data_IF_322194575797
#
_entry.id   IF_322194575797
#
_cell.length_a   1.000
_cell.length_b   1.000
_cell.length_c   1.000
_cell.angle_alpha   90.00
_cell.angle_beta   90.00
_cell.angle_gamma   90.00
#
_symmetry.space_group_name_H-M   'P 1'
#
loop_
_entity.id
_entity.type
_entity.pdbx_description
1 polymer ?
#
# COMPACT_ATOMS: atom_id res chain seq x y z
N UNK A 1 16.21 -2.85 -3.86
CA UNK A 1 14.71 -3.24 -2.88
C UNK A 1 14.72 -3.81 -1.72
N UNK A 2 14.41 -3.10 -0.58
CA UNK A 2 14.67 -4.19 0.52
C UNK A 2 12.90 -4.77 0.58
N UNK A 3 13.24 -6.24 0.27
CA UNK A 3 12.03 -6.85 0.26
C UNK A 3 11.75 -7.29 1.63
N UNK A 4 10.82 -7.28 2.32
CA UNK A 4 10.58 -7.96 3.49
C UNK A 4 9.84 -8.76 2.55
N UNK A 5 10.21 -10.33 3.80
CA UNK A 5 9.48 -11.74 3.18
C UNK A 5 7.71 -11.74 3.98
N UNK A 6 7.35 -10.93 4.37
CA UNK A 6 6.50 -10.66 5.70
C UNK A 6 5.36 -9.75 5.02
N UNK A 7 5.78 -8.64 3.73
CA UNK A 7 4.31 -8.50 3.32
C UNK A 7 3.62 -9.61 2.74
N UNK A 8 2.41 -9.83 2.70
CA UNK A 8 1.73 -10.89 2.03
C UNK A 8 1.64 -10.68 0.32
N UNK A 9 2.34 -10.32 -0.13
CA UNK A 9 2.55 -9.68 -0.96
C UNK A 9 1.26 -8.75 -1.44
N UNK A 10 0.45 -8.09 -1.18
CA UNK A 10 -0.91 -7.52 -0.99
C UNK A 10 -0.37 -6.05 -0.31
N UNK A 11 -0.79 -5.24 -1.00
CA UNK A 11 -1.19 -4.32 0.08
C UNK A 11 -2.63 -3.22 -0.52
N UNK A 12 -3.41 -2.87 0.49
CA UNK A 12 -4.75 -2.36 1.30
C UNK A 12 -4.94 -0.99 1.04
N UNK A 13 -5.77 -0.71 -0.18
CA UNK A 13 -6.83 0.69 0.30
C UNK A 13 -7.50 1.04 1.72
N UNK A 14 -6.94 2.15 2.69
CA UNK A 14 -7.20 2.18 3.66
C UNK A 14 -8.36 3.21 3.82
N UNK A 15 -9.35 4.31 2.22
CA UNK A 15 -10.31 4.74 1.95
C UNK A 15 -11.53 3.38 1.52
N UNK A 16 -11.15 2.60 0.85
CA UNK A 16 -11.64 1.83 0.57
C UNK A 16 -11.97 1.39 1.75
N UNK A 17 -14.07 1.03 2.19
CA UNK A 17 -14.54 0.06 3.30
C UNK A 17 -14.28 -1.15 3.22
N UNK A 18 -13.67 -1.78 1.92
CA UNK A 18 -13.13 -3.23 1.44
C UNK A 18 -12.33 -3.05 1.75
N UNK A 19 -11.19 -4.49 2.42
CA UNK A 19 -10.05 -4.28 2.26
C UNK A 19 -9.97 -5.48 0.76
N UNK A 20 -9.90 -4.42 -0.24
CA UNK A 20 -9.40 -5.32 -1.35
C UNK A 20 -7.91 -5.32 -1.23
N UNK A 21 -6.93 -6.57 -1.91
CA UNK A 21 -5.64 -6.85 -2.36
C UNK A 21 -5.61 -6.18 -3.61
N UNK A 22 -4.62 -5.52 -3.69
CA UNK A 22 -3.94 -5.56 -4.56
C UNK A 22 -2.18 -5.70 -5.03
N UNK A 23 -2.04 -6.18 -5.70
CA UNK A 23 -0.29 -6.22 -6.14
C UNK A 23 0.12 -5.20 -6.02
N UNK A 24 1.28 -4.57 -4.87
CA UNK A 24 2.11 -3.25 -4.96
C UNK A 24 2.50 -3.29 -6.37
N UNK A 25 2.52 -3.51 -7.40
CA UNK A 25 3.21 -2.99 -8.52
C UNK A 25 1.67 -2.50 -9.19
N UNK A 26 0.68 -3.05 -9.24
CA UNK A 26 -0.49 -2.39 -9.83
C UNK A 26 -1.00 -0.99 -8.85
N UNK A 27 -0.61 -1.32 -7.85
CA UNK A 27 -1.21 0.34 -6.55
C UNK A 27 0.03 1.00 -6.97
N UNK A 28 0.71 1.02 -7.23
CA UNK A 28 1.47 1.98 -7.90
C UNK A 28 1.05 2.69 -9.24
N UNK A 29 0.85 2.18 -9.84
CA UNK A 29 1.00 2.25 -11.11
C UNK A 29 -0.74 2.99 -11.16
N UNK A 30 -1.59 2.58 -10.19
CA UNK A 30 -2.96 3.29 -10.14
C UNK A 30 -2.63 4.77 -9.21
N UNK A 31 -1.47 4.95 -8.22
CA UNK A 31 -1.21 5.98 -7.95
C UNK A 31 -0.53 7.06 -8.75
N UNK A 32 0.35 6.56 -9.74
CA UNK A 32 1.03 7.07 -10.90
C UNK A 32 0.37 7.95 -11.45
N UNK A 33 -1.09 7.31 -12.08
CA UNK A 33 -2.14 7.28 -13.09
C UNK A 33 -2.67 8.39 -12.24
N UNK A 34 -3.09 8.47 -11.20
CA UNK A 34 -4.01 9.46 -10.21
C UNK A 34 -3.24 10.55 -10.55
N UNK A 35 -1.96 10.50 -9.93
CA UNK A 35 -1.00 11.70 -9.83
C UNK A 35 -0.97 12.48 -11.51
N UNK A 36 -0.73 11.65 -12.71
CA UNK A 36 -0.69 12.06 -13.89
C UNK A 36 -2.19 12.83 -14.59
N UNK A 37 -3.30 11.88 -13.91
CA UNK A 37 -4.60 13.01 -14.39
C UNK A 37 -4.79 14.34 -13.57
N UNK A 38 -4.50 14.16 -12.05
CA UNK A 38 -4.39 15.55 -11.54
C UNK A 38 -3.25 16.39 -11.97
N UNK A 39 -2.35 16.81 -12.48
CA UNK A 39 -1.55 17.30 -12.90
C UNK A 39 -2.09 17.50 -14.56
N UNK A 40 -2.41 16.53 -15.09
CA UNK A 40 -3.38 17.16 -16.48
C UNK A 40 -4.59 17.94 -16.15
N UNK A 41 -5.33 17.75 -15.52
CA UNK A 41 -6.48 18.43 -14.99
C UNK A 41 -6.37 20.02 -14.49
N UNK A 42 -5.18 20.43 -13.86
CA UNK A 42 -4.76 21.58 -13.55
C UNK A 42 -4.31 22.36 -14.85
N UNK A 43 -3.42 21.51 -15.76
CA UNK A 43 -3.04 22.18 -17.03
C UNK A 43 -3.53 22.46 -17.73
N UNK A 44 -4.93 22.01 -17.92
CA UNK A 44 -6.24 22.06 -19.34
C UNK A 44 -7.20 23.14 -18.40
N UNK A 45 -6.99 23.26 -17.21
CA UNK A 45 -7.80 24.47 -16.60
C UNK A 45 -7.19 25.75 -16.91
N UNK A 46 -5.68 25.92 -17.20
CA UNK A 46 -4.59 27.20 -16.87
C UNK A 46 -4.50 27.58 -15.53
N UNK A 47 -5.06 26.63 -14.14
CA UNK A 47 -4.83 27.24 -12.87
C UNK A 47 -3.66 26.20 -12.23
N UNK A 48 -2.71 27.20 -11.72
CA UNK A 48 -2.25 26.38 -10.74
C UNK A 48 -2.61 25.87 -9.84
N UNK A 49 -2.18 24.60 -9.58
CA UNK A 49 -2.74 23.61 -8.39
C UNK A 49 -2.61 24.78 -7.26
N UNK A 50 -3.38 24.29 -6.03
CA UNK A 50 -3.60 24.93 -4.98
C UNK A 50 -2.50 24.31 -3.93
N UNK A 51 -2.41 25.33 -2.91
CA UNK A 51 -1.33 24.09 -1.98
C UNK A 51 -1.84 22.86 -1.26
N UNK A 52 -3.28 23.27 -0.78
CA UNK A 52 -4.59 22.28 -0.52
C UNK A 52 -4.16 21.19 -1.10
N UNK A 53 -4.25 21.65 -2.82
CA UNK A 53 -5.06 20.47 -3.38
C UNK A 53 -3.29 19.88 -3.79
N UNK A 54 -2.41 20.43 -3.90
CA UNK A 54 -1.36 19.37 -3.61
C UNK A 54 -0.78 18.64 -2.44
N UNK A 55 -0.93 19.02 -1.32
CA UNK A 55 -1.18 18.45 -0.04
C UNK A 55 -2.03 17.18 0.08
N UNK A 56 -3.74 17.76 -0.74
CA UNK A 56 -4.31 16.64 -0.70
C UNK A 56 -3.74 15.32 -1.12
N UNK A 57 -3.22 16.00 -2.68
CA UNK A 57 -2.57 14.55 -3.60
C UNK A 57 -1.81 14.16 -2.92
N UNK A 58 -0.68 14.66 -1.88
CA UNK A 58 0.47 13.84 -1.46
C UNK A 58 -0.07 12.80 -0.10
N UNK A 59 -1.13 13.45 0.35
CA UNK A 59 -2.14 12.24 1.30
C UNK A 59 -2.70 11.24 0.36
N UNK A 60 -3.07 11.81 -0.40
CA UNK A 60 -4.04 10.52 -0.91
C UNK A 60 -2.99 9.31 -1.64
N UNK A 61 -1.97 9.55 -1.58
CA UNK A 61 -0.82 8.42 -2.28
C UNK A 61 0.01 7.64 -0.75
N UNK A 62 -0.72 8.12 0.12
CA UNK A 62 -0.28 7.42 1.38
C UNK A 62 -1.33 6.13 1.41
N UNK A 63 -2.73 6.17 1.03
CA UNK A 63 -3.89 5.27 0.98
C UNK A 63 -3.39 4.09 1.58
N UNK A 64 -2.48 3.28 0.13
CA UNK A 64 -2.39 1.35 0.33
C UNK A 64 -0.72 1.39 1.05
N UNK A 65 -1.67 0.64 2.04
CA UNK A 65 -0.90 -0.01 3.11
C UNK A 65 -1.15 -1.48 3.42
N UNK A 66 0.58 -2.43 3.68
CA UNK A 66 0.71 -3.21 4.00
C UNK A 66 0.41 -3.62 5.30
N UNK A 67 -0.67 -4.89 5.07
CA UNK A 67 -1.44 -4.68 6.83
C UNK A 67 -0.14 -5.67 8.13
N UNK A 68 0.96 -6.08 6.90
CA UNK A 68 2.13 -6.97 8.07
C UNK A 68 2.78 -5.48 9.07
N UNK A 69 3.13 -4.49 8.93
CA UNK A 69 3.49 -3.80 9.61
C UNK A 69 3.28 -2.19 9.33
N UNK A 70 2.07 -1.87 8.62
CA UNK A 70 1.09 -0.99 8.95
C UNK A 70 1.73 0.52 7.76
N UNK A 71 2.60 0.01 7.05
CA UNK A 71 3.85 0.99 6.23
C UNK A 71 2.72 1.23 5.03
N UNK A 72 2.89 2.22 4.46
CA UNK A 72 2.44 2.82 3.68
C UNK A 72 3.32 2.44 2.41
N UNK A 73 2.72 2.17 0.88
CA UNK A 73 3.20 2.07 -0.24
C UNK A 73 3.97 3.46 -0.76
N UNK A 74 5.39 3.50 -1.08
CA UNK A 74 5.85 4.53 -1.50
C UNK A 74 5.89 4.50 -3.31
N UNK A 75 5.77 6.22 -3.86
CA UNK A 75 5.72 5.67 -5.20
C UNK A 75 6.94 6.35 -5.16
N UNK A 76 8.22 6.61 -4.69
CA UNK A 76 9.17 7.47 -4.46
C UNK A 76 10.43 6.56 -3.56
N UNK A 77 11.38 6.48 -3.96
CA UNK A 77 13.08 6.55 -3.40
C UNK A 77 12.73 5.67 -2.14
N UNK A 78 13.13 4.40 -2.16
CA UNK A 78 13.44 3.44 -0.99
C UNK A 78 12.79 3.59 -0.01
N UNK A 79 11.34 2.27 -0.52
CA UNK A 79 10.26 1.75 0.50
C UNK A 79 11.09 1.09 1.78
N UNK A 80 11.40 2.25 2.63
CA UNK A 80 11.55 2.14 4.11
C UNK A 80 11.20 0.46 4.27
N UNK A 81 12.34 -0.75 4.46
CA UNK A 81 11.54 -1.72 4.63
C UNK A 81 10.87 -2.32 5.82
N UNK A 82 10.22 -3.12 6.55
CA UNK A 82 10.17 -3.54 7.36
C UNK A 82 11.73 -3.84 8.39
N UNK A 83 11.98 -3.01 9.79
CA UNK A 83 12.91 -2.94 10.31
C UNK A 83 13.71 -4.06 10.46
N UNK A 84 15.26 -3.57 9.53
CA UNK A 84 16.75 -4.74 9.58
C UNK A 84 16.22 -6.00 10.86
N UNK A 85 16.06 -7.07 10.61
CA UNK A 85 16.89 -8.17 11.53
C UNK A 85 16.30 -9.52 11.38
N UNK A 86 14.86 -10.11 10.81
CA UNK A 86 14.87 -11.00 10.65
C UNK A 86 14.01 -12.28 9.59
N UNK A 87 14.38 -11.03 8.31
CA UNK A 87 13.39 -11.54 7.13
C UNK A 87 13.57 -10.84 5.77
N UNK A 88 15.15 -10.48 5.47
CA UNK A 88 15.61 -9.70 4.37
C UNK A 88 15.69 -11.31 3.15
N UNK A 89 16.02 -10.90 2.04
CA UNK A 89 16.19 -11.69 0.88
C UNK A 89 17.17 -12.85 1.02
N UNK A 90 18.17 -12.15 1.65
CA UNK A 90 19.73 -12.92 1.73
C UNK A 90 19.45 -14.18 2.63
N UNK A 91 18.38 -14.79 2.98
CA UNK A 91 18.10 -15.82 3.73
C UNK A 91 17.43 -16.64 3.78
N UNK A 92 16.27 -16.27 2.54
CA UNK A 92 14.73 -17.07 1.98
C UNK A 92 14.87 -16.97 0.81
N UNK A 93 14.99 -18.28 -0.03
CA UNK A 93 14.62 -18.56 -1.55
C UNK A 93 13.14 -17.64 -1.72
N UNK A 94 12.91 -17.81 -3.11
CA UNK A 94 11.25 -17.32 -4.04
C UNK A 94 10.62 -18.27 -3.54
N UNK A 95 10.28 -19.35 -3.84
CA UNK A 95 9.44 -20.69 -3.45
C UNK A 95 9.47 -20.72 -1.77
N UNK A 96 9.98 -20.31 -0.56
CA UNK A 96 9.97 -20.31 0.64
C UNK A 96 8.83 -18.66 0.61
N UNK A 97 9.56 -17.52 0.05
CA UNK A 97 8.73 -16.55 -0.05
C UNK A 97 7.32 -16.82 -0.32
N UNK A 98 7.05 -17.55 -1.66
CA UNK A 98 5.88 -17.81 -1.78
C UNK A 98 4.85 -18.55 -0.81
N UNK A 99 5.64 -19.56 0.00
CA UNK A 99 4.55 -20.04 0.76
C UNK A 99 4.57 -19.64 2.28
N UNK A 100 5.65 -18.83 2.62
CA UNK A 100 5.11 -17.88 4.03
C UNK A 100 4.24 -17.06 3.62
N UNK A 101 4.29 -16.33 2.12
CA UNK A 101 2.71 -15.51 1.80
C UNK A 101 2.03 -15.83 2.31
N UNK A 102 1.23 -16.96 1.57
CA UNK A 102 0.27 -17.77 1.51
C UNK A 102 -0.01 -18.41 2.50
N UNK A 103 0.76 -18.87 3.54
CA UNK A 103 0.59 -19.36 5.26
C UNK A 103 0.44 -19.01 6.16
N UNK A 104 0.23 -17.62 5.86
CA UNK A 104 0.44 -16.43 7.35
C UNK A 104 -0.36 -16.18 7.97
N UNK A 105 -0.48 -17.23 9.08
CA UNK A 105 -2.10 -16.90 9.23
C UNK A 105 -2.36 -15.66 10.06
N UNK A 106 -1.50 -15.25 10.97
CA UNK A 106 -1.39 -13.47 11.48
C UNK A 106 -2.13 -12.59 10.45
N UNK A 107 -1.48 -12.61 8.61
CA UNK A 107 -2.39 -11.62 8.21
C UNK A 107 -3.69 -12.02 8.20
N UNK A 108 -3.84 -13.18 7.64
CA UNK A 108 -5.51 -13.53 7.65
C UNK A 108 -6.20 -13.15 8.86
N UNK A 109 -5.65 -13.27 10.14
CA UNK A 109 -6.51 -13.30 11.38
C UNK A 109 -6.66 -11.91 11.69
N UNK A 110 -5.44 -10.49 10.75
CA UNK A 110 -5.62 -9.31 11.60
C UNK A 110 -6.09 -8.30 10.23
N UNK A 111 -6.48 -8.97 9.24
CA UNK A 111 -7.32 -8.88 7.90
C UNK A 111 -8.98 -8.79 8.45
N UNK A 112 -9.39 -9.90 8.95
CA UNK A 112 -10.48 -10.35 9.19
C UNK A 112 -10.75 -9.40 10.59
N UNK A 113 -10.39 -9.36 11.63
CA UNK A 113 -10.13 -8.00 12.93
C UNK A 113 -10.29 -6.81 11.98
N UNK A 114 -9.94 -6.45 11.02
CA UNK A 114 -10.34 -5.23 10.15
C UNK A 114 -11.38 -4.90 9.64
N UNK A 115 -11.37 -5.91 8.83
CA UNK A 115 -12.82 -5.53 8.32
C UNK A 115 -14.17 -5.99 9.20
N UNK A 116 -14.19 -6.43 10.28
CA UNK A 116 -14.87 -6.34 11.10
C UNK A 116 -14.97 -5.25 11.64
N UNK A 117 -13.99 -4.33 11.98
CA UNK A 117 -14.04 -3.31 12.70
C UNK A 117 -14.32 -2.10 11.55
N UNK A 118 -14.92 -2.51 10.14
CA UNK A 118 -15.27 -1.62 9.78
C UNK A 118 -16.55 -1.75 9.46
N UNK A 119 -17.02 -3.27 8.96
CA UNK A 119 -18.66 -3.56 9.31
C UNK A 119 -19.05 -2.48 10.20
N UNK A 120 -18.58 -2.56 11.78
CA UNK A 120 -19.31 -2.46 12.94
C UNK A 120 -19.31 -0.94 12.67
N UNK A 121 -18.46 0.01 11.42
CA UNK A 121 -18.50 1.35 11.74
C UNK A 121 -19.73 1.97 10.38
N UNK A 122 -20.02 1.29 10.12
CA UNK A 122 -20.93 1.93 8.93
C UNK A 122 -22.37 1.06 9.38
N UNK A 123 -22.84 0.98 10.23
CA UNK A 123 -24.23 1.38 11.04
C UNK A 123 -24.20 2.37 12.00
#
# INVERSE_FOLDING_TARGET
MGQCVHHDGFVYDNYSPKLTQWAPETAIEQLLSEEAQAVQQASIANVPMTAEQKERTERAKQRFRYICCNQTLQTTGNVGGCKRGKHGPENITRNEWELARDNNQEYQYKRIRLLQSRAQHDD
#
